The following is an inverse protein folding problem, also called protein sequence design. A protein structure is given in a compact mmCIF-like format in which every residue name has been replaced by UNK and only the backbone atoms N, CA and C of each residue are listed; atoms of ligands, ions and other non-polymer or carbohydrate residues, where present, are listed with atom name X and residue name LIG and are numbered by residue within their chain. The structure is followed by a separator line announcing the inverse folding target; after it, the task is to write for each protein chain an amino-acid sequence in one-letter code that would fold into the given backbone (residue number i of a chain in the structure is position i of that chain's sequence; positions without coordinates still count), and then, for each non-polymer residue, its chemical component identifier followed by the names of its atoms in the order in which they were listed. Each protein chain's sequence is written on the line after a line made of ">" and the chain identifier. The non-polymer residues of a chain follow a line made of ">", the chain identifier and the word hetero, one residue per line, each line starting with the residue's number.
data_IF_428784310272
#
_entry.id   IF_428784310272
#
_cell.length_a   1.000
_cell.length_b   1.000
_cell.length_c   1.000
_cell.angle_alpha   90.00
_cell.angle_beta   90.00
_cell.angle_gamma   90.00
#
_symmetry.space_group_name_H-M   'P 1'
#
loop_
_entity.id
_entity.type
_entity.pdbx_description
1 polymer ?
2 non-polymer ?
3 non-polymer ?
4 water ?
#
# COMPACT_ATOMS: atom_id res chain seq x y z
N UNK A 6 -4.84 -18.45 -2.36
CA UNK A 6 -5.71 -19.60 -1.96
C UNK A 6 -5.12 -20.32 -0.74
N UNK A 7 -3.80 -20.23 -0.53
CA UNK A 7 -3.10 -20.73 0.69
C UNK A 7 -3.64 -19.98 1.92
N UNK A 8 -3.54 -20.59 3.10
CA UNK A 8 -4.05 -20.02 4.37
C UNK A 8 -3.42 -18.65 4.61
N UNK A 9 -2.11 -18.53 4.40
CA UNK A 9 -1.38 -17.25 4.64
C UNK A 9 -1.84 -16.20 3.62
N UNK A 10 -2.13 -16.60 2.38
CA UNK A 10 -2.60 -15.64 1.34
C UNK A 10 -4.07 -15.26 1.59
N UNK A 11 -4.87 -16.14 2.21
CA UNK A 11 -6.24 -15.79 2.67
C UNK A 11 -6.13 -14.68 3.73
N UNK A 12 -5.20 -14.81 4.67
CA UNK A 12 -4.92 -13.78 5.70
C UNK A 12 -4.53 -12.46 5.01
N UNK A 13 -3.64 -12.52 4.01
CA UNK A 13 -3.21 -11.32 3.24
C UNK A 13 -4.43 -10.70 2.54
N UNK A 14 -5.28 -11.53 1.93
CA UNK A 14 -6.49 -11.04 1.21
C UNK A 14 -7.43 -10.34 2.21
N UNK A 15 -7.61 -10.90 3.41
CA UNK A 15 -8.42 -10.28 4.47
C UNK A 15 -7.89 -8.91 4.84
N UNK A 16 -6.58 -8.80 5.04
CA UNK A 16 -5.89 -7.51 5.35
C UNK A 16 -6.19 -6.52 4.22
N UNK A 17 -5.99 -6.94 2.97
CA UNK A 17 -6.21 -6.09 1.77
C UNK A 17 -7.65 -5.56 1.77
N UNK A 18 -8.64 -6.43 1.99
CA UNK A 18 -10.07 -6.03 2.06
C UNK A 18 -10.24 -4.97 3.15
N UNK A 19 -9.65 -5.18 4.33
CA UNK A 19 -9.75 -4.21 5.45
C UNK A 19 -9.12 -2.87 5.04
N UNK A 20 -7.93 -2.88 4.43
CA UNK A 20 -7.24 -1.62 4.04
C UNK A 20 -8.11 -0.84 3.04
N UNK A 21 -8.92 -1.54 2.23
CA UNK A 21 -9.79 -0.93 1.20
C UNK A 21 -11.20 -0.62 1.75
N UNK A 22 -11.49 -0.97 3.01
CA UNK A 22 -12.85 -0.89 3.62
C UNK A 22 -13.14 0.55 4.10
N UNK A 23 -14.43 0.88 4.25
CA UNK A 23 -14.88 2.23 4.68
C UNK A 23 -14.30 2.55 6.07
N UNK A 24 -14.06 1.53 6.89
CA UNK A 24 -13.44 1.63 8.24
C UNK A 24 -12.24 2.58 8.21
N UNK A 25 -11.38 2.48 7.19
CA UNK A 25 -10.06 3.16 7.14
C UNK A 25 -10.01 4.23 6.04
N UNK A 26 -11.14 4.53 5.39
CA UNK A 26 -11.20 5.39 4.18
C UNK A 26 -10.67 6.80 4.47
N UNK A 27 -10.78 7.29 5.71
CA UNK A 27 -10.37 8.67 6.07
C UNK A 27 -8.87 8.88 5.81
N UNK A 28 -8.05 7.83 5.95
CA UNK A 28 -6.58 7.89 5.78
C UNK A 28 -6.08 6.94 4.68
N UNK A 29 -6.90 6.01 4.18
CA UNK A 29 -6.48 5.03 3.15
C UNK A 29 -6.59 5.63 1.74
N UNK A 30 -7.41 6.66 1.54
CA UNK A 30 -7.83 7.10 0.18
C UNK A 30 -6.64 7.50 -0.69
N UNK A 31 -5.53 8.11 -0.19
CA UNK A 31 -4.41 8.45 -1.07
C UNK A 31 -3.68 7.22 -1.65
N UNK A 32 -3.97 6.02 -1.14
CA UNK A 32 -3.27 4.76 -1.49
C UNK A 32 -4.15 3.86 -2.36
N UNK A 33 -5.36 4.30 -2.71
CA UNK A 33 -6.35 3.48 -3.45
C UNK A 33 -5.89 3.25 -4.88
N UNK A 34 -5.26 4.25 -5.50
CA UNK A 34 -4.91 4.23 -6.94
C UNK A 34 -3.49 4.74 -7.13
N UNK A 35 -2.83 4.41 -8.27
CA UNK A 35 -1.49 4.90 -8.54
C UNK A 35 -1.43 6.43 -8.45
N UNK A 36 -0.33 6.95 -7.89
CA UNK A 36 -0.02 8.41 -7.92
C UNK A 36 -0.02 8.85 -9.38
N UNK A 37 -0.89 9.80 -9.73
CA UNK A 37 -0.95 10.41 -11.08
C UNK A 37 -0.05 11.65 -11.06
N UNK A 38 1.25 11.44 -11.27
CA UNK A 38 2.31 12.46 -11.10
C UNK A 38 2.01 13.67 -11.98
N UNK A 39 1.68 13.43 -13.26
CA UNK A 39 1.39 14.49 -14.27
C UNK A 39 0.18 15.31 -13.82
N UNK A 40 -0.91 14.65 -13.41
CA UNK A 40 -2.16 15.30 -12.93
C UNK A 40 -1.87 16.25 -11.76
N UNK A 41 -0.94 15.88 -10.87
CA UNK A 41 -0.64 16.61 -9.61
C UNK A 41 0.55 17.56 -9.80
N UNK A 42 1.15 17.60 -10.99
CA UNK A 42 2.33 18.44 -11.30
C UNK A 42 3.57 17.97 -10.56
N UNK A 43 3.64 16.68 -10.21
CA UNK A 43 4.81 16.08 -9.51
C UNK A 43 5.78 15.53 -10.56
N UNK A 44 6.46 16.43 -11.29
CA UNK A 44 7.25 16.09 -12.50
C UNK A 44 8.57 15.40 -12.12
N UNK A 45 8.87 15.28 -10.82
CA UNK A 45 10.08 14.59 -10.31
C UNK A 45 9.71 13.22 -9.72
N UNK A 46 8.42 12.87 -9.64
CA UNK A 46 7.95 11.68 -8.89
C UNK A 46 8.62 10.40 -9.43
N UNK A 47 8.59 10.19 -10.74
CA UNK A 47 9.10 8.95 -11.39
C UNK A 47 10.63 8.96 -11.50
N UNK A 48 11.28 10.10 -11.21
CA UNK A 48 12.76 10.19 -11.07
C UNK A 48 13.17 9.71 -9.67
N UNK A 49 12.31 9.93 -8.68
CA UNK A 49 12.60 9.63 -7.24
C UNK A 49 12.07 8.23 -6.88
N UNK A 50 10.88 7.88 -7.38
CA UNK A 50 10.19 6.58 -7.12
C UNK A 50 10.34 5.69 -8.37
N UNK A 51 11.20 4.67 -8.30
CA UNK A 51 11.52 3.77 -9.43
C UNK A 51 10.48 2.64 -9.52
N UNK A 52 9.81 2.31 -8.41
CA UNK A 52 8.83 1.19 -8.35
C UNK A 52 7.57 1.67 -7.64
N UNK A 53 6.67 2.39 -8.35
CA UNK A 53 5.40 2.81 -7.76
C UNK A 53 4.56 1.61 -7.32
N UNK A 54 3.77 1.79 -6.27
CA UNK A 54 2.85 0.74 -5.76
C UNK A 54 1.67 1.42 -5.06
N UNK A 55 0.52 0.75 -5.10
CA UNK A 55 -0.76 1.27 -4.54
C UNK A 55 -1.68 0.07 -4.34
N UNK A 56 -2.78 0.27 -3.62
CA UNK A 56 -3.66 -0.84 -3.20
C UNK A 56 -4.42 -1.44 -4.40
N UNK A 57 -4.75 -0.66 -5.43
CA UNK A 57 -5.43 -1.20 -6.65
C UNK A 57 -4.49 -2.17 -7.37
N UNK A 58 -3.18 -1.89 -7.38
CA UNK A 58 -2.16 -2.77 -8.01
C UNK A 58 -2.01 -4.03 -7.16
N UNK A 59 -1.96 -3.90 -5.83
CA UNK A 59 -1.88 -5.07 -4.90
C UNK A 59 -3.11 -5.94 -5.13
N UNK A 60 -4.29 -5.33 -5.26
CA UNK A 60 -5.57 -6.06 -5.47
C UNK A 60 -5.52 -6.82 -6.80
N UNK A 61 -5.08 -6.17 -7.88
CA UNK A 61 -4.99 -6.82 -9.22
C UNK A 61 -4.04 -8.03 -9.11
N UNK A 62 -2.90 -7.86 -8.45
CA UNK A 62 -1.88 -8.93 -8.31
C UNK A 62 -2.47 -10.09 -7.49
N UNK A 63 -3.19 -9.79 -6.41
CA UNK A 63 -3.85 -10.84 -5.57
C UNK A 63 -4.88 -11.59 -6.43
N UNK A 64 -5.73 -10.87 -7.17
CA UNK A 64 -6.80 -11.47 -8.02
C UNK A 64 -6.18 -12.36 -9.11
N UNK A 65 -5.00 -11.97 -9.62
CA UNK A 65 -4.29 -12.69 -10.72
C UNK A 65 -3.42 -13.82 -10.15
N UNK A 66 -3.42 -14.03 -8.83
CA UNK A 66 -2.59 -15.05 -8.14
C UNK A 66 -1.11 -14.80 -8.47
N UNK A 67 -0.71 -13.52 -8.53
CA UNK A 67 0.69 -13.09 -8.74
C UNK A 67 1.52 -13.43 -7.50
N UNK A 68 1.00 -13.13 -6.30
CA UNK A 68 1.72 -13.37 -5.02
C UNK A 68 1.75 -14.87 -4.74
N UNK A 69 2.95 -15.43 -4.58
CA UNK A 69 3.14 -16.87 -4.29
C UNK A 69 3.12 -17.10 -2.78
N UNK A 70 3.39 -16.07 -1.97
CA UNK A 70 3.42 -16.20 -0.49
C UNK A 70 3.13 -14.84 0.17
N UNK A 71 2.93 -14.85 1.48
CA UNK A 71 2.59 -13.66 2.30
C UNK A 71 3.72 -12.63 2.24
N UNK A 72 4.97 -13.09 2.22
CA UNK A 72 6.19 -12.24 2.19
C UNK A 72 6.15 -11.33 0.95
N UNK A 73 5.78 -11.89 -0.21
CA UNK A 73 5.75 -11.16 -1.50
C UNK A 73 4.66 -10.08 -1.44
N UNK A 74 3.49 -10.43 -0.89
CA UNK A 74 2.36 -9.48 -0.67
C UNK A 74 2.83 -8.33 0.22
N UNK A 75 3.41 -8.65 1.38
CA UNK A 75 3.83 -7.66 2.40
C UNK A 75 4.88 -6.71 1.80
N UNK A 76 5.79 -7.23 0.98
CA UNK A 76 6.85 -6.42 0.31
C UNK A 76 6.21 -5.32 -0.54
N UNK A 77 5.12 -5.62 -1.26
CA UNK A 77 4.41 -4.62 -2.11
C UNK A 77 3.70 -3.59 -1.22
N UNK A 78 3.04 -4.03 -0.14
CA UNK A 78 2.32 -3.09 0.76
C UNK A 78 3.35 -2.15 1.40
N UNK A 79 4.49 -2.67 1.85
CA UNK A 79 5.54 -1.85 2.50
C UNK A 79 6.22 -0.95 1.47
N UNK A 80 6.40 -1.42 0.23
CA UNK A 80 6.95 -0.58 -0.88
C UNK A 80 6.07 0.66 -1.05
N UNK A 81 4.75 0.47 -1.08
CA UNK A 81 3.76 1.56 -1.20
C UNK A 81 4.03 2.61 -0.10
N UNK A 82 4.19 2.18 1.15
CA UNK A 82 4.43 3.11 2.29
C UNK A 82 5.81 3.75 2.13
N UNK A 83 6.84 2.96 1.82
CA UNK A 83 8.24 3.44 1.67
C UNK A 83 8.31 4.54 0.60
N UNK A 84 7.64 4.35 -0.54
CA UNK A 84 7.59 5.37 -1.62
C UNK A 84 7.05 6.69 -1.06
N UNK A 85 5.99 6.62 -0.26
CA UNK A 85 5.34 7.79 0.36
C UNK A 85 6.33 8.48 1.32
N UNK A 86 7.06 7.71 2.14
CA UNK A 86 8.05 8.24 3.11
C UNK A 86 9.25 8.83 2.37
N UNK A 87 9.60 8.28 1.20
CA UNK A 87 10.77 8.73 0.40
C UNK A 87 10.46 10.07 -0.28
N UNK A 88 9.29 10.18 -0.92
CA UNK A 88 8.98 11.31 -1.83
C UNK A 88 8.55 12.56 -1.04
N UNK A 89 7.75 12.38 0.01
CA UNK A 89 7.03 13.49 0.70
C UNK A 89 7.84 14.00 1.89
N UNK A 90 7.75 15.31 2.21
CA UNK A 90 8.31 15.81 3.46
C UNK A 90 7.62 15.10 4.62
N UNK A 91 8.33 14.80 5.73
CA UNK A 91 7.76 14.00 6.81
C UNK A 91 6.57 14.66 7.54
N UNK A 92 6.35 15.96 7.35
CA UNK A 92 5.25 16.73 8.00
C UNK A 92 4.03 16.85 7.07
N UNK A 93 4.07 16.25 5.87
CA UNK A 93 2.92 16.25 4.93
C UNK A 93 1.79 15.39 5.51
N UNK A 94 0.54 15.81 5.32
CA UNK A 94 -0.66 15.06 5.79
C UNK A 94 -0.63 13.63 5.25
N UNK A 95 -0.17 13.41 4.02
CA UNK A 95 -0.18 12.07 3.37
C UNK A 95 0.74 11.12 4.14
N UNK A 96 1.81 11.63 4.75
CA UNK A 96 2.77 10.82 5.55
C UNK A 96 2.08 10.39 6.86
N UNK A 97 1.34 11.30 7.51
CA UNK A 97 0.54 10.99 8.71
C UNK A 97 -0.45 9.86 8.39
N UNK A 98 -1.08 9.93 7.21
CA UNK A 98 -2.10 8.94 6.78
C UNK A 98 -1.43 7.60 6.43
N UNK A 99 -0.24 7.64 5.81
CA UNK A 99 0.60 6.44 5.55
C UNK A 99 0.91 5.73 6.88
N UNK A 100 1.39 6.47 7.88
CA UNK A 100 1.78 5.91 9.20
C UNK A 100 0.57 5.21 9.84
N UNK A 101 -0.61 5.84 9.78
CA UNK A 101 -1.86 5.28 10.37
C UNK A 101 -2.25 3.99 9.64
N UNK A 102 -2.24 3.99 8.30
CA UNK A 102 -2.65 2.79 7.53
C UNK A 102 -1.60 1.70 7.70
N UNK A 103 -0.31 2.05 7.79
CA UNK A 103 0.76 1.04 7.99
C UNK A 103 0.60 0.42 9.38
N UNK A 104 0.19 1.19 10.39
CA UNK A 104 -0.09 0.66 11.75
C UNK A 104 -1.19 -0.41 11.64
N UNK A 105 -2.28 -0.12 10.93
CA UNK A 105 -3.38 -1.10 10.69
C UNK A 105 -2.77 -2.36 10.06
N UNK A 106 -1.99 -2.18 9.00
CA UNK A 106 -1.38 -3.29 8.24
C UNK A 106 -0.47 -4.13 9.14
N UNK A 107 0.49 -3.50 9.82
CA UNK A 107 1.56 -4.24 10.56
C UNK A 107 0.94 -5.04 11.70
N UNK A 108 -0.01 -4.47 12.44
CA UNK A 108 -0.62 -5.17 13.61
C UNK A 108 -1.42 -6.38 13.13
N UNK A 109 -2.15 -6.28 12.01
CA UNK A 109 -2.93 -7.45 11.52
C UNK A 109 -2.01 -8.44 10.81
N UNK A 110 -1.01 -7.96 10.06
CA UNK A 110 -0.04 -8.86 9.37
C UNK A 110 0.67 -9.73 10.42
N UNK A 111 0.96 -9.16 11.60
CA UNK A 111 1.67 -9.84 12.71
C UNK A 111 0.85 -11.03 13.23
N UNK A 112 -0.47 -11.04 13.01
CA UNK A 112 -1.38 -12.13 13.44
C UNK A 112 -1.45 -13.23 12.36
N UNK A 113 -0.41 -13.34 11.53
CA UNK A 113 -0.29 -14.35 10.44
C UNK A 113 -0.42 -15.74 11.06
N UNK A 114 -1.29 -16.63 10.53
CA UNK A 114 -1.34 -18.01 11.02
C UNK A 114 -0.05 -18.76 10.65
N UNK A 115 0.44 -19.61 11.56
CA UNK A 115 1.69 -20.40 11.40
C UNK A 115 1.35 -21.74 10.74
X LIG B 1 -2.80 12.10 -3.80
X LIG B 1 -2.62 13.99 -2.16
X LIG B 1 -2.99 14.37 -0.73
X LIG B 1 -3.36 15.67 -0.44
X LIG B 1 -3.66 16.05 0.86
X LIG B 1 -3.60 15.13 1.89
X LIG B 1 -2.94 13.45 0.31
X LIG B 1 1.14 14.60 -2.02
X LIG B 1 0.28 15.67 -3.97
X LIG B 1 -1.89 11.34 -4.43
X LIG B 1 1.74 11.33 -3.34
X LIG B 1 3.04 12.04 -3.57
X LIG B 1 1.76 10.16 -2.50
X LIG B 1 -0.62 9.91 -2.95
X LIG B 1 2.75 9.75 -1.91
X LIG B 1 0.60 11.72 -3.91
X LIG B 1 0.53 9.48 -2.34
X LIG B 1 0.53 8.28 -1.51
X LIG B 1 -0.62 11.02 -3.74
X LIG B 1 -2.08 10.87 -5.55
X LIG B 1 -4.03 12.43 -4.51
X LIG B 1 -4.99 11.25 -4.60
X LIG B 1 -4.77 10.23 -3.96
X LIG B 1 -6.04 11.40 -5.39
X LIG B 1 -7.16 10.48 -5.38
X LIG B 1 -2.77 12.48 -2.38
X LIG B 1 -1.22 14.47 -2.51
X LIG B 1 -1.00 15.24 -3.64
X LIG B 1 1.35 15.35 -3.16
X LIG B 1 -0.13 14.16 -1.70
X LIG B 1 -3.23 13.83 1.61
X LIG C 1 4.53 0.11 12.52
X LIG C 1 3.95 0.76 11.41
X LIG C 1 3.60 -0.01 13.66
X LIG C 1 3.06 1.23 14.09
#
# INVERSE_FOLDING_TARGET
>A
GSMGKLSEQLKHCNGILKELLSKKHAAYAWPFYKPVDASALGLHDYHDIIKHPMDLSTVKRKMENRDYRDAQEFAADVRLMFSNCYKYNPPDHDVVAMARKLQDVFEFRYAKMPD
>B hetero
1 VBH N1 C4 C5 C6 C7 C8 C10 C13 C15 C17 C20 C21 C22 C24 O2 C19 N2 C23 C18 O1 C2 C1 O N C C3 C11 C16 C14 C12 C9
>C hetero
1 EDO C1 O1 C2 O2
#
